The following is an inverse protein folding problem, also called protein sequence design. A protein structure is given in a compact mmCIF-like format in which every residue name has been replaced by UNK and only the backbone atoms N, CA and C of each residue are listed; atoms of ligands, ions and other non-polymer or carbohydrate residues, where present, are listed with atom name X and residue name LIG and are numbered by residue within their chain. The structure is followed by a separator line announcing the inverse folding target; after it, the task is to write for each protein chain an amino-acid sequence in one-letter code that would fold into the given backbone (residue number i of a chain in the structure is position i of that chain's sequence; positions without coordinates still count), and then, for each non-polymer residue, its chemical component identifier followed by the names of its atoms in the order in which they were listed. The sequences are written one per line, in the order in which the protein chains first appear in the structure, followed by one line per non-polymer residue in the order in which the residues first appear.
data_IF_991950982665
#
_entry.id   IF_991950982665
#
_cell.length_a   1.000
_cell.length_b   1.000
_cell.length_c   1.000
_cell.angle_alpha   90.00
_cell.angle_beta   90.00
_cell.angle_gamma   90.00
#
_symmetry.space_group_name_H-M   'P 1'
#
loop_
_entity.id
_entity.type
_entity.pdbx_description
1 polymer ?
#
# COMPACT_ATOMS: atom_id res chain seq x y z
N UNK A 1 21.45 11.26 0.82
CA UNK A 1 20.04 12.39 0.68
C UNK A 1 18.99 11.27 0.09
N UNK A 2 17.91 11.36 0.50
CA UNK A 2 16.46 10.68 0.41
C UNK A 2 16.55 10.89 -1.49
N UNK A 3 16.30 11.71 -1.71
CA UNK A 3 16.46 11.99 -3.69
C UNK A 3 17.54 10.81 -4.14
N UNK A 4 18.60 10.06 -3.67
CA UNK A 4 19.14 9.32 -4.09
C UNK A 4 18.81 7.99 -4.16
N UNK A 5 17.22 7.77 -3.53
CA UNK A 5 16.33 6.34 -3.82
C UNK A 5 15.80 6.73 -5.11
N UNK A 6 15.56 7.90 -5.65
CA UNK A 6 14.97 8.21 -6.98
C UNK A 6 15.55 7.43 -7.99
N UNK A 7 17.11 7.27 -7.97
CA UNK A 7 17.63 6.66 -9.12
C UNK A 7 16.89 4.94 -8.92
N UNK A 8 16.48 4.16 -8.14
CA UNK A 8 16.42 3.20 -7.78
C UNK A 8 14.73 2.95 -7.78
N UNK A 9 14.50 1.36 -8.38
CA UNK A 9 12.84 0.91 -8.68
C UNK A 9 12.11 0.63 -6.95
N UNK A 10 11.67 1.46 -6.80
CA UNK A 10 10.69 1.32 -5.60
C UNK A 10 10.08 0.42 -4.96
N UNK A 11 9.83 -0.26 -5.70
CA UNK A 11 9.27 -2.19 -5.95
C UNK A 11 10.43 -2.94 -5.39
N UNK A 12 12.05 -3.02 -5.93
CA UNK A 12 12.80 -3.45 -5.76
C UNK A 12 13.82 -2.64 -5.40
N UNK A 13 14.16 -1.65 -4.59
CA UNK A 13 15.11 -0.91 -4.40
C UNK A 13 16.37 -1.39 -4.14
N UNK A 14 16.30 -3.04 -3.22
CA UNK A 14 17.94 -3.86 -3.08
C UNK A 14 18.63 -4.62 -4.45
N UNK A 15 17.68 -4.84 -5.13
CA UNK A 15 17.96 -5.39 -6.47
C UNK A 15 18.65 -4.22 -7.36
N UNK A 16 17.78 -3.18 -7.36
CA UNK A 16 18.35 -1.91 -8.21
C UNK A 16 19.61 -1.58 -7.44
N UNK A 17 19.64 -0.89 -6.16
CA UNK A 17 21.18 -0.72 -5.70
C UNK A 17 21.67 -2.02 -5.86
N UNK A 18 22.12 -2.83 -6.00
CA UNK A 18 23.10 -3.84 -6.13
C UNK A 18 23.13 -3.93 -7.77
N UNK A 19 22.29 -3.81 -8.74
CA UNK A 19 22.65 -4.02 -10.27
C UNK A 19 23.48 -2.34 -10.54
N UNK A 20 23.47 -1.24 -9.56
CA UNK A 20 24.10 -0.12 -9.98
C UNK A 20 25.76 -0.14 -9.50
N UNK A 21 25.34 -0.83 -8.02
CA UNK A 21 26.69 -0.97 -7.00
C UNK A 21 27.71 -2.26 -8.22
N UNK A 22 26.89 -3.19 -8.98
CA UNK A 22 28.08 -4.23 -9.40
C UNK A 22 27.82 -4.09 -11.20
N UNK A 23 27.36 -3.40 -11.35
CA UNK A 23 27.52 -2.74 -13.48
C UNK A 23 27.57 -1.26 -13.42
N UNK A 24 27.67 -0.38 -12.49
CA UNK A 24 27.73 0.63 -12.51
C UNK A 24 27.20 1.69 -13.20
N UNK A 25 27.75 2.38 -14.78
CA UNK A 25 27.23 3.14 -15.64
C UNK A 25 26.62 2.18 -16.73
N UNK A 26 26.87 1.06 -16.63
CA UNK A 26 26.26 0.24 -17.38
C UNK A 26 24.62 0.02 -17.15
N UNK A 27 23.87 0.09 -16.05
CA UNK A 27 22.85 0.24 -16.57
C UNK A 27 21.78 1.13 -17.11
N UNK A 28 22.23 2.30 -17.66
CA UNK A 28 22.47 3.29 -18.37
C UNK A 28 23.09 3.01 -19.85
N UNK A 29 23.56 2.65 -19.97
CA UNK A 29 24.17 1.99 -21.90
C UNK A 29 23.61 0.65 -22.19
N UNK A 30 23.20 -0.28 -21.11
CA UNK A 30 22.41 -1.62 -21.52
C UNK A 30 23.02 -3.04 -20.33
N UNK A 31 22.45 -3.78 -19.94
CA UNK A 31 22.53 -4.63 -19.38
C UNK A 31 22.17 -6.29 -19.95
N UNK A 32 22.52 -5.96 -21.49
CA UNK A 32 21.58 -7.31 -21.97
C UNK A 32 22.79 -8.80 -22.02
N UNK A 33 24.14 -8.08 -22.20
CA UNK A 33 25.06 -9.38 -21.98
C UNK A 33 25.28 -9.67 -20.87
N UNK A 34 24.81 -9.03 -19.71
CA UNK A 34 24.87 -9.87 -18.18
C UNK A 34 23.75 -10.35 -17.64
N UNK A 35 22.56 -10.14 -18.61
CA UNK A 35 21.36 -10.81 -18.00
C UNK A 35 21.21 -12.24 -17.64
N UNK A 36 22.33 -13.14 -18.22
CA UNK A 36 22.75 -14.48 -17.95
C UNK A 36 23.11 -14.24 -16.24
N UNK A 37 24.31 -13.64 -15.58
CA UNK A 37 24.97 -13.55 -14.72
C UNK A 37 23.60 -12.29 -13.46
N UNK A 38 23.11 -12.03 -14.01
CA UNK A 38 21.94 -11.39 -13.24
C UNK A 38 20.70 -12.88 -12.92
N UNK A 39 20.32 -13.07 -13.92
CA UNK A 39 19.19 -14.27 -13.47
C UNK A 39 20.08 -15.17 -12.74
N UNK A 40 21.44 -15.69 -12.68
CA UNK A 40 21.94 -16.77 -11.69
C UNK A 40 22.13 -16.03 -10.66
N UNK A 41 22.50 -14.65 -9.97
CA UNK A 41 22.52 -14.37 -9.36
C UNK A 41 20.95 -14.29 -8.48
N UNK A 42 20.37 -14.03 -9.00
CA UNK A 42 17.95 -14.15 -8.27
C UNK A 42 18.20 -15.72 -8.03
N UNK A 43 18.22 -16.51 -8.94
CA UNK A 43 18.56 -17.94 -8.30
C UNK A 43 19.51 -18.39 -7.18
N UNK A 44 20.46 -17.67 -7.22
CA UNK A 44 21.29 -18.51 -5.92
C UNK A 44 20.51 -17.72 -4.43
N UNK A 45 20.15 -16.51 -4.71
CA UNK A 45 19.63 -15.31 -3.59
C UNK A 45 17.92 -16.09 -3.24
N UNK A 46 17.77 -17.30 -3.83
CA UNK A 46 16.31 -17.76 -4.18
C UNK A 46 15.16 -16.50 -4.30
N UNK A 47 15.68 -15.48 -4.93
CA UNK A 47 15.05 -13.58 -5.49
C UNK A 47 13.85 -14.19 -6.53
N UNK A 48 12.84 -14.70 -6.17
CA UNK A 48 11.74 -14.70 -7.21
C UNK A 48 10.80 -13.23 -7.52
N UNK A 49 11.32 -13.21 -8.61
CA UNK A 49 10.54 -12.35 -9.66
C UNK A 49 10.17 -12.68 -11.33
N UNK A 50 9.03 -12.03 -11.34
CA UNK A 50 8.04 -12.27 -12.76
C UNK A 50 8.89 -11.53 -14.07
N UNK A 51 8.91 -11.84 -14.96
CA UNK A 51 9.39 -11.45 -16.20
C UNK A 51 9.14 -10.01 -16.45
N UNK A 52 7.89 -9.51 -16.10
CA UNK A 52 7.44 -8.00 -16.43
C UNK A 52 8.49 -7.41 -15.35
N UNK A 53 8.56 -8.01 -14.07
CA UNK A 53 9.63 -7.06 -13.21
C UNK A 53 11.08 -7.39 -13.56
N UNK A 54 11.31 -8.16 -14.11
CA UNK A 54 12.77 -8.69 -14.20
C UNK A 54 13.19 -7.66 -15.64
N UNK A 55 12.48 -7.72 -16.62
CA UNK A 55 12.23 -6.85 -17.97
C UNK A 55 12.59 -5.27 -17.25
N UNK A 56 11.56 -4.96 -16.59
CA UNK A 56 11.84 -3.33 -16.34
C UNK A 56 12.67 -2.83 -15.56
N UNK A 57 13.49 -4.20 -14.69
CA UNK A 57 14.35 -3.80 -14.00
C UNK A 57 15.90 -3.56 -14.54
N UNK A 58 16.07 -4.55 -15.72
CA UNK A 58 17.22 -4.56 -16.59
C UNK A 58 17.38 -3.55 -17.58
N UNK A 59 16.12 -2.51 -17.99
CA UNK A 59 15.59 -1.69 -19.13
C UNK A 59 16.12 -0.58 -18.96
N UNK A 60 17.17 0.37 -19.64
CA UNK A 60 18.14 1.12 -20.05
C UNK A 60 16.76 2.58 -20.14
N UNK A 61 15.89 2.54 -20.57
CA UNK A 61 14.86 3.60 -20.71
C UNK A 61 14.48 3.56 -19.18
N UNK A 62 14.23 2.78 -18.39
CA UNK A 62 13.71 2.71 -16.79
C UNK A 62 14.73 3.45 -16.13
N UNK A 63 15.75 3.02 -16.34
CA UNK A 63 16.99 3.65 -15.29
C UNK A 63 17.03 5.25 -16.06
N UNK A 64 17.11 5.79 -17.16
CA UNK A 64 17.57 7.14 -17.64
C UNK A 64 16.10 7.32 -16.99
N UNK A 65 14.70 7.36 -17.50
CA UNK A 65 14.06 8.06 -16.55
C UNK A 65 13.92 8.31 -15.20
N UNK A 66 14.27 7.51 -14.44
CA UNK A 66 14.96 7.64 -12.83
C UNK A 66 16.12 8.22 -12.61
N UNK A 67 16.86 8.32 -13.30
CA UNK A 67 17.89 9.37 -13.36
C UNK A 67 17.69 10.61 -13.52
N UNK A 68 16.86 10.91 -14.68
CA UNK A 68 16.20 12.10 -15.19
C UNK A 68 15.43 12.41 -13.96
N UNK A 69 14.28 11.96 -13.26
CA UNK A 69 13.32 11.96 -11.73
C UNK A 69 14.45 12.89 -11.28
N UNK A 70 15.66 11.74 -10.50
CA UNK A 70 16.43 11.98 -9.47
C UNK A 70 17.34 13.70 -9.68
N UNK A 71 17.71 13.68 -10.90
CA UNK A 71 18.52 15.40 -11.10
C UNK A 71 17.62 16.40 -11.28
N UNK A 72 16.04 16.27 -11.60
CA UNK A 72 15.14 17.40 -11.63
C UNK A 72 15.00 17.40 -10.04
N UNK A 73 14.73 16.22 -9.45
CA UNK A 73 14.65 16.35 -7.75
C UNK A 73 16.12 17.54 -6.88
N UNK A 74 17.02 17.48 -7.63
CA UNK A 74 18.20 17.88 -7.28
C UNK A 74 18.36 19.60 -7.43
N UNK A 75 18.04 19.65 -8.93
CA UNK A 75 17.37 21.18 -9.67
C UNK A 75 16.33 21.76 -8.44
N UNK A 76 15.20 21.25 -8.19
CA UNK A 76 14.05 21.48 -7.15
C UNK A 76 14.76 21.80 -6.14
N UNK A 77 15.24 20.91 -5.32
CA UNK A 77 16.21 21.88 -4.03
C UNK A 77 16.68 22.39 -3.92
N UNK A 78 18.16 22.76 -5.25
CA UNK A 78 18.65 23.87 -5.25
C UNK A 78 18.06 25.52 -5.30
N UNK A 79 16.93 25.29 -5.73
CA UNK A 79 15.83 26.55 -6.11
C UNK A 79 14.75 26.44 -4.76
N UNK A 80 14.34 25.27 -4.16
CA UNK A 80 13.81 25.75 -3.24
C UNK A 80 13.85 26.18 -1.80
N UNK A 81 15.43 24.69 -1.65
CA UNK A 81 16.31 25.19 -0.51
C UNK A 81 15.68 23.71 0.18
N UNK A 82 16.42 24.09 1.35
CA UNK A 82 16.49 22.67 2.42
C UNK A 82 15.79 23.08 3.60
N UNK A 83 15.00 24.44 3.80
CA UNK A 83 13.91 24.13 4.81
C UNK A 83 13.33 23.53 5.14
N UNK A 84 12.95 23.17 6.33
CA UNK A 84 11.43 22.17 6.73
C UNK A 84 10.26 22.96 6.86
N UNK A 85 9.21 22.12 6.52
CA UNK A 85 8.05 22.82 5.91
C UNK A 85 7.21 21.68 6.63
N UNK A 86 5.89 21.89 7.66
CA UNK A 86 4.81 21.13 8.02
C UNK A 86 3.84 21.55 7.16
N UNK A 87 3.85 22.13 6.19
CA UNK A 87 2.67 21.82 5.48
C UNK A 87 2.85 21.44 3.79
N UNK A 88 2.78 20.17 3.80
CA UNK A 88 3.22 19.58 2.67
C UNK A 88 2.01 20.60 1.25
N UNK A 89 1.09 21.04 1.13
CA UNK A 89 0.33 22.04 0.55
C UNK A 89 0.80 22.73 0.28
N UNK A 90 1.30 24.18 0.61
CA UNK A 90 2.53 25.09 0.05
C UNK A 90 3.35 24.56 -0.02
N UNK A 91 4.36 23.25 0.40
CA UNK A 91 5.86 23.14 -0.35
C UNK A 91 5.69 22.43 -1.69
N UNK A 92 4.25 22.25 -2.08
CA UNK A 92 3.70 20.83 -3.41
C UNK A 92 3.57 22.34 -4.16
N UNK A 93 2.68 23.69 -4.04
CA UNK A 93 2.88 25.19 -4.78
C UNK A 93 3.90 25.65 -4.64
N UNK A 94 5.48 25.68 -3.91
CA UNK A 94 6.10 26.11 -4.37
C UNK A 94 7.16 25.24 -5.21
N UNK A 95 6.97 24.43 -5.19
CA UNK A 95 7.46 22.86 -5.91
C UNK A 95 7.49 23.01 -7.42
N UNK A 96 5.99 23.30 -7.47
CA UNK A 96 5.32 23.64 -9.31
C UNK A 96 5.99 24.98 -9.45
N UNK A 97 5.62 26.01 -8.43
CA UNK A 97 6.04 27.29 -8.98
C UNK A 97 7.74 27.12 -10.24
N UNK A 98 8.40 26.69 -9.00
CA UNK A 98 9.87 25.87 -9.36
C UNK A 98 10.00 25.08 -10.37
N UNK A 99 8.67 24.25 -10.45
CA UNK A 99 9.01 22.98 -11.75
C UNK A 99 9.03 23.85 -13.13
N UNK A 100 8.01 24.97 -12.76
CA UNK A 100 7.86 26.04 -14.61
C UNK A 100 8.66 26.72 -14.45
N UNK A 101 9.50 27.38 -13.44
CA UNK A 101 10.46 28.53 -13.75
C UNK A 101 11.85 28.07 -14.26
N UNK A 102 12.16 26.86 -13.64
CA UNK A 102 13.22 25.67 -14.13
C UNK A 102 12.92 25.15 -15.55
N UNK A 103 11.59 25.17 -15.84
CA UNK A 103 11.67 24.79 -17.36
C UNK A 103 11.47 22.58 -17.20
N UNK A 104 11.53 22.30 -15.88
CA UNK A 104 11.62 20.49 -15.93
C UNK A 104 10.93 20.10 -16.57
N UNK A 105 9.76 20.91 -17.00
CA UNK A 105 8.27 19.96 -16.98
C UNK A 105 8.09 18.50 -16.97
N UNK A 106 8.05 18.46 -15.47
CA UNK A 106 7.76 17.05 -14.34
C UNK A 106 5.99 17.34 -14.61
N UNK A 107 5.34 15.93 -14.39
CA UNK A 107 4.03 15.92 -14.08
C UNK A 107 3.47 15.88 -12.92
N UNK A 108 2.41 16.08 -12.63
CA UNK A 108 2.23 16.22 -11.07
C UNK A 108 2.11 14.95 -10.22
N UNK A 109 2.52 13.88 -11.09
CA UNK A 109 2.65 12.37 -10.38
C UNK A 109 3.91 12.18 -10.42
N UNK A 110 5.19 12.55 -10.93
CA UNK A 110 6.64 13.06 -10.72
C UNK A 110 6.87 13.80 -9.27
N UNK A 111 6.34 14.68 -9.75
CA UNK A 111 6.54 16.18 -8.61
C UNK A 111 6.30 15.45 -7.16
N UNK A 112 5.07 15.12 -7.55
CA UNK A 112 4.58 14.06 -6.05
C UNK A 112 5.91 12.74 -5.43
N UNK A 113 6.22 12.40 -6.39
CA UNK A 113 6.73 11.41 -5.59
C UNK A 113 8.43 11.82 -5.52
N UNK A 114 8.91 13.36 -6.50
CA UNK A 114 10.35 13.49 -5.43
C UNK A 114 9.76 13.86 -4.12
N UNK A 115 8.86 14.58 -4.15
CA UNK A 115 8.38 15.46 -2.62
C UNK A 115 7.89 14.15 -1.59
N UNK A 116 7.51 13.35 -1.89
CA UNK A 116 6.90 12.34 -0.76
C UNK A 116 8.37 11.23 -0.60
N UNK A 117 9.39 11.67 -1.62
CA UNK A 117 10.18 10.33 -0.90
C UNK A 117 11.59 11.09 -0.26
N UNK A 118 11.02 12.42 -0.11
CA UNK A 118 11.93 13.47 0.74
C UNK A 118 11.31 13.51 2.15
N UNK A 119 9.42 13.65 2.35
CA UNK A 119 8.95 14.14 3.19
C UNK A 119 8.91 13.13 4.03
N UNK A 120 8.34 12.99 5.63
CA UNK A 120 7.87 11.95 6.92
C UNK A 120 6.97 12.02 7.64
N UNK A 121 6.03 11.30 7.74
CA UNK A 121 4.58 11.29 8.34
C UNK A 121 5.12 12.01 10.01
N UNK A 122 4.06 13.33 9.98
CA UNK A 122 4.19 13.84 11.16
C UNK A 122 3.06 14.19 11.31
N UNK A 123 2.40 14.00 12.96
CA UNK A 123 0.89 13.74 13.21
C UNK A 123 0.54 15.50 13.67
N UNK A 124 1.82 16.16 14.03
CA UNK A 124 1.33 17.61 14.04
C UNK A 124 1.77 18.73 12.92
N UNK A 125 1.46 17.73 11.79
CA UNK A 125 1.72 19.10 10.05
C UNK A 125 0.03 19.39 9.68
N UNK A 126 0.17 19.87 9.12
CA UNK A 126 -1.06 19.79 8.40
C UNK A 126 -1.52 19.22 7.51
N UNK A 127 -3.05 18.85 7.34
CA UNK A 127 -3.59 17.96 6.82
C UNK A 127 -3.05 18.12 5.34
N UNK A 128 -2.44 16.92 4.53
CA UNK A 128 -2.56 17.01 3.16
C UNK A 128 -3.85 17.03 2.25
N UNK A 129 -4.30 18.15 1.85
CA UNK A 129 -5.64 18.33 0.50
C UNK A 129 -5.14 17.14 -0.37
N UNK A 130 -6.52 16.36 -0.70
CA UNK A 130 -6.38 15.66 -2.03
C UNK A 130 -7.01 16.46 -3.42
N UNK A 131 -8.54 16.96 -2.58
CA UNK A 131 -9.43 17.56 -3.86
C UNK A 131 -9.73 18.78 -3.12
N UNK A 132 -9.60 19.55 -3.92
CA UNK A 132 -10.64 20.74 -3.77
C UNK A 132 -11.62 21.11 -4.93
N UNK A 133 -13.42 21.12 -4.14
CA UNK A 133 -14.30 21.73 -4.97
C UNK A 133 -14.93 22.69 -4.99
N UNK A 134 -15.10 23.42 -5.95
CA UNK A 134 -15.79 24.53 -5.78
C UNK A 134 -17.22 24.87 -4.84
N UNK A 135 -17.85 26.02 -4.39
CA UNK A 135 -18.96 25.96 -4.16
C UNK A 135 -19.69 25.25 -4.63
N UNK A 136 -20.05 25.87 -5.46
CA UNK A 136 -21.34 25.16 -6.98
C UNK A 136 -21.25 23.78 -7.60
N UNK A 137 -20.29 23.00 -6.95
CA UNK A 137 -19.70 21.73 -7.33
C UNK A 137 -20.78 20.71 -7.86
N UNK A 138 -21.39 20.58 -8.49
CA UNK A 138 -22.47 19.79 -8.91
C UNK A 138 -22.10 17.69 -8.32
N UNK A 139 -20.66 17.26 -7.97
CA UNK A 139 -20.76 16.45 -6.88
C UNK A 139 -21.42 16.50 -5.63
N UNK A 140 -21.49 17.52 -4.84
CA UNK A 140 -21.70 17.73 -3.43
C UNK A 140 -23.45 17.20 -3.40
N UNK A 141 -24.28 17.80 -3.92
CA UNK A 141 -25.64 17.62 -4.53
C UNK A 141 -25.75 16.12 -4.64
N UNK A 142 -25.66 15.44 -6.10
CA UNK A 142 -25.39 14.36 -6.55
C UNK A 142 -24.99 13.12 -5.00
N UNK A 143 -24.24 13.47 -4.38
CA UNK A 143 -23.47 12.34 -3.28
C UNK A 143 -24.61 12.57 -2.32
N UNK A 144 -25.15 14.07 -1.52
CA UNK A 144 -25.95 14.62 -0.85
C UNK A 144 -27.41 13.18 -0.98
N UNK A 145 -27.82 13.50 -2.14
CA UNK A 145 -29.15 13.10 -2.97
C UNK A 145 -28.96 11.34 -3.07
N UNK A 146 -27.77 11.04 -3.79
CA UNK A 146 -27.42 9.22 -3.99
C UNK A 146 -27.24 8.87 -2.38
N UNK A 147 -27.26 8.70 -1.20
CA UNK A 147 -27.12 9.09 -0.17
C UNK A 147 -27.82 9.15 1.10
N UNK A 148 -28.67 10.14 0.48
CA UNK A 148 -30.13 10.65 1.31
C UNK A 148 -29.17 11.39 2.82
N UNK A 149 -28.07 12.19 2.41
CA UNK A 149 -27.42 12.81 3.72
C UNK A 149 -27.85 14.48 3.59
N UNK A 150 -27.72 15.00 5.00
CA UNK A 150 -28.03 16.22 5.58
C UNK A 150 -26.96 16.71 5.05
N UNK A 151 -26.74 17.92 4.54
CA UNK A 151 -26.18 18.93 3.91
C UNK A 151 -24.93 19.16 5.92
N UNK A 152 -25.38 19.42 6.56
CA UNK A 152 -24.81 19.63 8.20
C UNK A 152 -23.40 18.73 8.51
N UNK A 153 -23.85 17.15 7.82
CA UNK A 153 -22.98 16.12 8.08
C UNK A 153 -21.89 15.61 6.95
N UNK A 154 -21.76 16.26 5.96
CA UNK A 154 -21.01 16.54 5.11
C UNK A 154 -19.05 15.89 5.65
N UNK A 155 -19.22 16.95 6.44
CA UNK A 155 -17.29 16.87 7.03
C UNK A 155 -17.58 14.98 7.78
N UNK A 156 -18.57 14.72 8.12
CA UNK A 156 -18.45 13.20 8.60
C UNK A 156 -18.40 11.86 7.34
N UNK A 157 -18.39 12.68 5.93
CA UNK A 157 -18.34 11.96 4.78
C UNK A 157 -16.78 12.62 4.48
N UNK A 158 -16.61 13.25 4.87
CA UNK A 158 -14.86 13.37 4.09
C UNK A 158 -14.77 14.98 3.51
N UNK A 159 -16.01 15.60 3.54
CA UNK A 159 -16.12 17.06 2.57
C UNK A 159 -16.35 18.18 3.48
N UNK A 160 -14.82 19.09 3.76
CA UNK A 160 -15.30 19.77 4.68
C UNK A 160 -14.98 21.27 3.92
N UNK A 161 -15.88 22.13 4.66
CA UNK A 161 -17.15 23.14 4.00
C UNK A 161 -16.01 24.45 4.39
N UNK A 162 -15.32 25.07 3.56
CA UNK A 162 -14.41 25.77 3.95
C UNK A 162 -15.36 27.62 4.28
N UNK A 163 -14.87 28.50 5.02
CA UNK A 163 -15.23 30.31 4.95
C UNK A 163 -15.31 30.58 3.60
N UNK A 164 -14.93 30.53 2.78
CA UNK A 164 -14.82 31.07 0.80
C UNK A 164 -16.32 30.25 0.47
N UNK A 165 -16.46 29.06 1.11
CA UNK A 165 -17.76 27.80 0.63
C UNK A 165 -17.04 27.44 -0.31
N UNK A 166 -16.09 26.85 -0.63
CA UNK A 166 -14.93 25.81 -1.09
C UNK A 166 -15.65 24.69 -0.02
N UNK A 167 -15.03 23.48 -0.94
CA UNK A 167 -15.09 21.83 0.04
C UNK A 167 -13.48 21.35 -0.17
N UNK A 168 -13.02 20.94 1.12
CA UNK A 168 -11.87 20.45 0.93
C UNK A 168 -11.68 18.92 1.50
N UNK A 169 -11.28 18.22 0.84
CA UNK A 169 -10.92 16.31 0.92
C UNK A 169 -9.55 16.37 0.88
N UNK A 170 -9.67 16.03 2.66
CA UNK A 170 -7.85 15.38 2.87
C UNK A 170 -7.78 14.26 2.38
N UNK A 171 -6.44 14.04 2.19
CA UNK A 171 -5.91 12.57 1.75
C UNK A 171 -5.82 11.61 3.24
N UNK A 172 -6.67 10.23 2.78
CA UNK A 172 -6.65 9.43 4.04
C UNK A 172 -5.15 8.53 3.71
N UNK A 173 -4.67 8.74 5.45
CA UNK A 173 -3.18 7.43 5.66
C UNK A 173 -4.02 6.16 5.47
N UNK A 174 -3.15 5.81 4.08
CA UNK A 174 -3.64 4.45 4.34
C UNK A 174 -3.57 3.42 5.47
N UNK A 175 -2.46 3.59 6.05
CA UNK A 175 -2.20 2.62 7.39
C UNK A 175 -3.04 2.50 8.50
N UNK A 176 -4.04 3.87 8.58
CA UNK A 176 -4.99 4.00 9.31
C UNK A 176 -6.31 3.64 8.95
N UNK A 177 -6.49 3.17 7.79
CA UNK A 177 -8.34 2.81 7.30
C UNK A 177 -8.36 1.26 7.98
N UNK A 178 -9.76 1.40 8.43
CA UNK A 178 -10.78 0.29 8.73
C UNK A 178 -11.75 -0.08 8.38
N UNK A 179 -12.17 -0.84 8.55
CA UNK A 179 -14.04 -1.49 7.83
C UNK A 179 -14.70 -1.71 9.60
N UNK A 180 -15.34 -1.41 9.57
CA UNK A 180 -16.65 -1.59 10.73
C UNK A 180 -17.84 -2.82 10.15
N UNK A 181 -17.76 -3.92 10.93
CA UNK A 181 -19.22 -4.44 10.64
C UNK A 181 -20.71 -4.41 10.91
N UNK A 182 -21.18 -3.37 10.68
CA UNK A 182 -22.50 -2.49 10.78
C UNK A 182 -23.68 -3.54 10.98
N UNK A 183 -24.72 -4.14 11.59
CA UNK A 183 -26.13 -4.51 11.71
C UNK A 183 -26.91 -3.54 10.48
N UNK A 184 -27.35 -4.60 9.47
CA UNK A 184 -28.30 -3.79 8.53
C UNK A 184 -29.38 -2.65 9.01
N UNK A 185 -29.93 -3.44 10.27
CA UNK A 185 -30.94 -2.38 11.02
C UNK A 185 -30.38 -1.14 11.73
N UNK A 186 -29.22 -0.95 11.87
CA UNK A 186 -28.61 -0.01 12.45
C UNK A 186 -28.33 1.24 11.38
N UNK A 187 -28.50 2.61 11.57
CA UNK A 187 -28.08 3.81 11.05
C UNK A 187 -26.27 3.38 11.10
N UNK A 188 -25.77 4.08 9.86
CA UNK A 188 -24.37 3.38 9.90
C UNK A 188 -23.77 5.17 10.45
N UNK A 189 -24.58 6.40 10.00
CA UNK A 189 -23.96 7.73 10.89
C UNK A 189 -23.69 7.36 12.43
N UNK A 190 -24.99 7.06 12.81
CA UNK A 190 -25.28 6.67 14.31
C UNK A 190 -24.44 5.63 14.98
N UNK A 191 -23.80 4.28 14.42
CA UNK A 191 -23.05 3.64 14.98
C UNK A 191 -21.64 4.37 15.03
N UNK A 192 -21.28 4.98 13.99
CA UNK A 192 -20.32 6.34 13.57
C UNK A 192 -19.71 7.03 14.95
N UNK A 193 -20.87 8.13 15.23
CA UNK A 193 -20.93 8.61 15.81
C UNK A 193 -20.83 7.94 17.92
N UNK A 194 -21.09 6.74 17.57
CA UNK A 194 -21.56 6.02 18.88
C UNK A 194 -19.89 5.21 19.25
N UNK A 195 -19.18 4.68 18.31
CA UNK A 195 -18.65 3.69 18.75
C UNK A 195 -17.23 4.20 17.96
N UNK A 196 -17.13 4.73 16.81
CA UNK A 196 -15.60 5.33 16.48
C UNK A 196 -15.48 6.76 16.71
N UNK A 197 -15.94 7.70 16.68
CA UNK A 197 -16.08 9.45 16.94
C UNK A 197 -15.40 9.57 18.17
N UNK A 198 -15.65 8.76 19.24
CA UNK A 198 -15.42 9.15 20.77
C UNK A 198 -13.58 8.49 20.78
N UNK A 199 -12.87 8.07 20.02
CA UNK A 199 -11.83 7.44 20.26
C UNK A 199 -11.06 7.63 18.68
N UNK A 200 -11.77 8.17 17.62
CA UNK A 200 -10.99 8.66 16.54
C UNK A 200 -12.03 9.52 16.21
N UNK A 201 -11.61 11.57 16.95
CA UNK A 201 -12.25 12.05 16.66
C UNK A 201 -12.41 12.69 14.99
N UNK A 202 -10.96 12.49 14.39
CA UNK A 202 -10.96 12.65 12.43
C UNK A 202 -11.22 11.77 11.65
N UNK A 203 -11.62 10.57 12.13
CA UNK A 203 -12.44 9.38 11.51
C UNK A 203 -13.75 9.91 9.95
N UNK A 204 -13.70 9.62 9.07
CA UNK A 204 -15.16 9.96 8.78
C UNK A 204 -15.14 8.37 7.44
N UNK A 205 -16.28 8.94 7.61
CA UNK A 205 -17.25 8.01 6.95
C UNK A 205 -16.97 7.57 5.10
N UNK A 206 -16.54 6.71 4.61
CA UNK A 206 -16.41 6.46 3.00
C UNK A 206 -17.60 5.56 2.58
N UNK A 207 -18.52 6.02 2.31
CA UNK A 207 -19.40 5.46 1.81
C UNK A 207 -19.82 5.08 0.45
N UNK A 208 -19.04 5.43 -0.84
CA UNK A 208 -18.92 4.45 -1.95
C UNK A 208 -18.01 3.35 -1.78
N UNK A 209 -17.40 2.86 -0.86
CA UNK A 209 -16.90 1.63 -1.00
C UNK A 209 -17.56 0.62 0.11
N UNK A 210 -18.66 1.24 0.62
CA UNK A 210 -19.32 0.64 1.73
C UNK A 210 -20.36 -0.71 0.71
N UNK A 211 -20.26 -1.75 1.35
CA UNK A 211 -21.11 -3.01 1.15
C UNK A 211 -22.44 -3.58 2.00
N UNK A 212 -23.21 -3.50 1.03
CA UNK A 212 -24.41 -4.29 2.07
C UNK A 212 -24.63 -5.38 1.59
N UNK A 213 -24.62 -7.12 2.60
CA UNK A 213 -24.07 -8.12 2.27
C UNK A 213 -24.80 -8.71 3.83
N UNK A 214 -24.88 -10.44 3.51
CA UNK A 214 -24.79 -11.30 4.62
C UNK A 214 -24.09 -12.31 4.56
N UNK A 215 -23.36 -12.29 6.18
CA UNK A 215 -22.39 -13.58 5.98
C UNK A 215 -23.13 -14.96 6.43
N UNK A 216 -22.73 -15.87 6.03
CA UNK A 216 -23.19 -16.96 6.20
C UNK A 216 -21.83 -17.65 7.09
N UNK A 217 -21.82 -18.45 7.72
CA UNK A 217 -20.76 -18.88 8.53
C UNK A 217 -21.02 -20.70 8.16
N UNK A 218 -20.26 -20.70 6.99
CA UNK A 218 -20.43 -22.32 6.86
C UNK A 218 -19.86 -22.83 7.92
N UNK A 219 -18.66 -22.46 8.40
CA UNK A 219 -18.25 -23.46 9.87
C UNK A 219 -19.27 -23.68 10.69
N UNK A 220 -20.04 -22.75 11.24
CA UNK A 220 -20.92 -22.32 12.20
C UNK A 220 -22.31 -23.75 12.05
N UNK A 221 -22.69 -23.31 11.11
CA UNK A 221 -23.88 -24.05 10.50
C UNK A 221 -24.30 -25.33 9.87
N UNK A 222 -22.50 -25.43 8.69
CA UNK A 222 -22.32 -26.75 8.38
C UNK A 222 -21.40 -27.84 8.37
N UNK A 223 -20.52 -27.01 8.81
CA UNK A 223 -19.47 -28.25 9.81
C UNK A 223 -20.07 -29.12 10.60
N UNK A 224 -20.16 -30.45 10.25
CA UNK A 224 -20.30 -31.36 11.05
C UNK A 224 -19.04 -31.87 11.57
N UNK A 225 -18.70 -31.75 13.24
CA UNK A 225 -17.27 -32.37 13.88
C UNK A 225 -17.53 -34.20 13.18
N UNK A 226 -16.01 -34.23 12.82
CA UNK A 226 -15.71 -35.62 12.54
C UNK A 226 -15.76 -36.52 13.80
N UNK A 227 -16.81 -37.52 14.05
CA UNK A 227 -16.41 -38.02 15.19
C UNK A 227 -15.45 -38.48 15.61
N UNK A 228 -14.78 -38.00 16.55
CA UNK A 228 -13.57 -38.85 17.18
C UNK A 228 -13.70 -40.17 16.85
N UNK A 229 -12.35 -41.45 16.33
CA UNK A 229 -12.63 -43.10 16.83
C UNK A 229 -12.75 -43.18 17.83
N UNK A 230 -13.58 -43.97 18.40
CA UNK A 230 -13.47 -44.73 19.36
C UNK A 230 -12.03 -45.37 20.21
N UNK A 231 -12.10 -45.14 21.78
CA UNK A 231 -10.90 -45.57 22.57
C UNK A 231 -10.30 -46.77 21.99
N UNK A 232 -11.56 -47.78 21.76
CA UNK A 232 -11.25 -48.91 21.60
C UNK A 232 -10.86 -49.40 20.08
N UNK A 233 -10.96 -48.49 19.35
CA UNK A 233 -10.67 -48.37 18.07
C UNK A 233 -9.07 -48.03 17.83
N UNK A 234 -8.69 -47.18 18.67
CA UNK A 234 -7.53 -46.15 18.88
C UNK A 234 -6.95 -47.20 19.19
N UNK A 235 -7.25 -48.21 20.52
CA UNK A 235 -6.37 -49.34 21.06
C UNK A 235 -5.79 -50.29 20.52
N UNK A 236 -6.98 -51.01 19.52
CA UNK A 236 -6.52 -51.86 17.99
C UNK A 236 -5.88 -51.56 17.16
N UNK A 237 -5.81 -50.37 17.01
CA UNK A 237 -4.66 -49.86 15.73
C UNK A 237 -3.73 -49.52 16.61
N UNK A 238 -3.20 -49.17 18.22
CA UNK A 238 -1.75 -48.88 18.38
C UNK A 238 -1.21 -50.40 18.58
N UNK A 239 -2.05 -51.37 18.83
CA UNK A 239 -1.53 -52.81 18.95
C UNK A 239 -1.55 -53.28 18.06
N UNK A 240 -2.52 -53.83 16.94
CA UNK A 240 -1.71 -53.62 15.71
C UNK A 240 -0.50 -53.32 14.98
N UNK A 241 -0.09 -51.80 15.28
CA UNK A 241 0.73 -51.23 15.09
C UNK A 241 1.96 -51.68 15.71
N UNK A 242 2.20 -51.71 16.88
CA UNK A 242 2.95 -52.48 18.14
C UNK A 242 3.37 -53.78 17.16
N UNK A 243 2.18 -54.68 17.01
CA UNK A 243 2.98 -56.57 16.80
C UNK A 243 3.44 -56.03 15.41
N UNK A 244 2.94 -55.30 14.41
CA UNK A 244 3.65 -55.24 13.31
C UNK A 244 5.29 -54.86 13.52
N UNK A 245 5.30 -53.71 14.22
CA UNK A 245 6.70 -53.41 14.43
C UNK A 245 7.43 -54.33 15.08
N UNK A 246 7.21 -55.03 16.36
CA UNK A 246 7.56 -56.29 16.91
C UNK A 246 8.31 -57.25 15.58
N UNK A 247 6.94 -57.94 14.74
CA UNK A 247 7.19 -58.64 13.90
C UNK A 247 8.46 -58.10 12.88
N UNK A 248 8.39 -56.77 12.40
CA UNK A 248 9.45 -56.26 11.80
C UNK A 248 11.00 -55.71 12.51
N UNK A 249 10.77 -55.89 13.13
CA UNK A 249 12.02 -56.12 14.79
C UNK A 249 12.80 -57.27 14.62
N UNK A 250 12.12 -58.72 14.34
CA UNK A 250 12.38 -59.65 14.55
C UNK A 250 12.74 -60.23 13.06
N UNK A 251 11.70 -59.69 12.11
CA UNK A 251 12.57 -59.65 10.85
C UNK A 251 14.29 -59.29 10.79
N UNK A 252 14.44 -58.83 10.96
CA UNK A 252 15.63 -57.60 10.95
C UNK A 252 16.80 -58.32 11.87
N UNK A 253 16.40 -58.75 13.10
CA UNK A 253 17.35 -59.65 13.95
C UNK A 253 17.85 -61.27 13.32
N UNK A 254 16.52 -61.57 12.59
CA UNK A 254 16.98 -63.15 12.05
C UNK A 254 17.97 -63.04 11.06
N UNK A 255 17.98 -61.56 10.17
CA UNK A 255 18.48 -61.80 8.86
C UNK A 255 19.74 -61.01 9.02
N UNK A 256 20.04 -60.78 10.87
CA UNK A 256 21.57 -60.66 11.17
C UNK A 256 22.50 -62.31 12.00
#
# INVERSE_FOLDING_TARGET
MKCDELLYDSSMIELSKWLYQTYGDKVFSGLEAQVTDIKEYLNENELKLTDKKFSTLVNTKKWEERRALQQAALKLMHKVGTDEYDDYNLFLLQNEKANKELGLKLTSAQLKTILRTNAVQDPTAKPVITKVLKAKNKDIPAFLLTYGIDESRLADYGYYRQTDGTYVIYEADSDLRDTEKIPVKEDIWEYVQREVKPYVAEAWINLPVTKIGCEISFNKYFYKPVQLRSLEENERDILELDSQSQGFIESLLKLM
#
